data_IF_457032637869
#
_entry.id   IF_457032637869
#
_cell.length_a   1.000
_cell.length_b   1.000
_cell.length_c   1.000
_cell.angle_alpha   90.00
_cell.angle_beta   90.00
_cell.angle_gamma   90.00
#
_symmetry.space_group_name_H-M   'P 1'
#
loop_
_entity.id
_entity.type
_entity.pdbx_description
1 polymer ?
#
# COMPACT_ATOMS: atom_id res chain seq x y z
N UNK A 1 -12.38 -3.60 52.40
CA UNK A 1 -13.11 -3.66 51.58
C UNK A 1 -12.95 -5.43 51.25
N UNK A 2 -14.63 -5.85 51.83
CA UNK A 2 -14.25 -6.99 51.73
C UNK A 2 -14.74 -7.61 50.31
N UNK A 3 -13.89 -9.36 50.11
CA UNK A 3 -13.47 -9.73 48.96
C UNK A 3 -15.24 -9.99 48.59
N UNK A 4 -16.04 -10.57 48.99
CA UNK A 4 -17.48 -10.43 48.90
C UNK A 4 -18.12 -9.31 47.78
N UNK A 5 -17.88 -8.27 48.06
CA UNK A 5 -18.20 -6.99 47.05
C UNK A 5 -17.46 -7.27 45.73
N UNK A 6 -16.37 -7.60 45.79
CA UNK A 6 -15.74 -7.68 44.12
C UNK A 6 -16.03 -9.04 43.42
N UNK A 7 -16.60 -9.88 44.17
CA UNK A 7 -17.13 -10.87 43.59
C UNK A 7 -18.54 -10.89 43.16
N UNK A 8 -19.81 -9.95 43.41
CA UNK A 8 -20.47 -9.66 43.15
C UNK A 8 -20.53 -8.84 41.46
N UNK A 9 -19.98 -7.89 41.74
CA UNK A 9 -19.41 -6.42 40.57
C UNK A 9 -19.11 -7.36 39.38
N UNK A 10 -18.25 -8.44 39.99
CA UNK A 10 -17.85 -9.54 38.60
C UNK A 10 -19.10 -10.54 37.78
N UNK A 11 -20.14 -10.95 38.64
CA UNK A 11 -20.99 -11.59 38.04
C UNK A 11 -21.69 -10.60 37.32
N UNK A 12 -22.41 -9.44 38.04
CA UNK A 12 -22.81 -8.63 37.28
C UNK A 12 -22.29 -8.28 35.98
N UNK A 13 -20.93 -8.07 35.95
CA UNK A 13 -20.19 -7.82 34.69
C UNK A 13 -20.25 -8.93 33.68
N UNK A 14 -20.30 -10.21 34.07
CA UNK A 14 -20.40 -11.17 33.08
C UNK A 14 -21.69 -11.33 32.66
N UNK A 15 -22.47 -11.14 33.54
CA UNK A 15 -24.70 -10.93 32.97
C UNK A 15 -24.34 -9.87 32.33
N UNK A 16 -24.21 -8.67 32.19
CA UNK A 16 -24.14 -7.83 31.25
C UNK A 16 -23.38 -7.87 29.97
N UNK A 17 -22.30 -8.72 30.08
CA UNK A 17 -21.27 -8.77 28.69
C UNK A 17 -22.05 -10.48 28.29
N UNK A 18 -23.17 -11.07 29.03
CA UNK A 18 -23.81 -12.23 28.24
C UNK A 18 -24.88 -11.53 27.79
N UNK A 19 -25.50 -10.85 28.23
CA UNK A 19 -26.91 -9.85 27.62
C UNK A 19 -26.75 -9.09 26.54
N UNK A 20 -24.66 -8.78 26.50
CA UNK A 20 -24.58 -7.84 25.44
C UNK A 20 -24.37 -8.94 24.16
N UNK A 21 -23.92 -9.70 24.19
CA UNK A 21 -23.20 -10.67 23.71
C UNK A 21 -24.53 -11.56 22.57
N UNK A 22 -25.75 -11.62 23.29
CA UNK A 22 -26.65 -12.22 23.03
C UNK A 22 -27.83 -11.17 22.08
N UNK A 23 -27.50 -9.59 22.43
CA UNK A 23 -28.53 -8.64 21.75
C UNK A 23 -27.99 -8.35 20.79
N UNK A 24 -25.87 -8.24 20.25
CA UNK A 24 -25.42 -8.43 19.35
C UNK A 24 -25.65 -9.48 18.39
N UNK A 25 -27.13 -9.58 17.55
CA UNK A 25 -27.52 -10.45 16.71
C UNK A 25 -25.98 -10.67 16.01
N UNK A 26 -25.94 -12.19 15.65
CA UNK A 26 -25.06 -12.60 15.13
C UNK A 26 -25.39 -12.07 13.60
N UNK A 27 -24.82 -11.99 12.60
CA UNK A 27 -24.66 -11.18 11.63
C UNK A 27 -25.81 -12.29 10.56
N UNK A 28 -27.21 -12.19 10.33
CA UNK A 28 -28.02 -12.93 10.05
C UNK A 28 -26.86 -13.63 8.16
N UNK A 29 -26.94 -15.05 8.46
CA UNK A 29 -26.37 -15.33 7.14
C UNK A 29 -27.14 -14.71 5.98
N UNK A 30 -27.91 -14.23 5.64
CA UNK A 30 -28.77 -13.20 4.61
C UNK A 30 -28.23 -12.35 4.52
N UNK A 31 -27.77 -11.18 5.59
CA UNK A 31 -26.94 -10.00 5.48
C UNK A 31 -25.20 -10.45 5.45
N UNK A 32 -25.15 -11.12 5.80
CA UNK A 32 -23.79 -11.99 4.95
C UNK A 32 -23.50 -11.98 3.64
N UNK A 33 -24.75 -12.77 3.27
CA UNK A 33 -24.82 -13.16 1.99
C UNK A 33 -25.11 -11.51 1.27
N UNK A 34 -25.94 -10.71 1.42
CA UNK A 34 -26.67 -9.56 1.11
C UNK A 34 -25.29 -8.96 0.92
N UNK A 35 -24.25 -8.56 1.81
CA UNK A 35 -22.92 -7.59 1.65
C UNK A 35 -21.64 -8.08 0.92
N UNK A 36 -21.95 -9.55 0.83
CA UNK A 36 -21.26 -10.17 -0.34
C UNK A 36 -21.84 -10.26 -1.76
N UNK A 37 -23.00 -9.93 -1.98
CA UNK A 37 -23.37 -9.53 -3.08
C UNK A 37 -23.53 -8.39 -3.77
N UNK A 38 -23.82 -7.75 -2.80
CA UNK A 38 -23.41 -5.86 -2.80
C UNK A 38 -22.01 -5.39 -3.11
N UNK A 39 -20.63 -6.47 -2.48
CA UNK A 39 -19.46 -6.33 -2.62
C UNK A 39 -18.93 -6.74 -4.39
N UNK A 40 -19.40 -7.69 -4.65
CA UNK A 40 -19.28 -8.79 -5.84
C UNK A 40 -19.86 -7.39 -6.75
N UNK A 41 -21.29 -7.07 -6.73
CA UNK A 41 -21.95 -6.28 -7.50
C UNK A 41 -21.12 -5.18 -8.23
N UNK A 42 -20.24 -4.23 -6.91
CA UNK A 42 -19.99 -2.93 -6.67
C UNK A 42 -18.99 -3.58 -8.01
N UNK A 43 -17.87 -4.43 -7.46
CA UNK A 43 -16.44 -5.17 -8.16
C UNK A 43 -16.45 -5.20 -9.51
N UNK A 44 -17.70 -5.97 -9.84
CA UNK A 44 -17.89 -6.09 -11.19
C UNK A 44 -18.28 -5.02 -11.83
N UNK A 45 -19.50 -3.99 -11.62
CA UNK A 45 -19.48 -2.56 -12.27
C UNK A 45 -18.20 -1.83 -12.49
N UNK A 46 -17.30 -1.46 -10.87
CA UNK A 46 -16.53 -0.64 -11.06
C UNK A 46 -15.34 -1.00 -12.75
N UNK A 47 -14.74 -2.89 -12.16
CA UNK A 47 -13.67 -3.30 -13.64
C UNK A 47 -14.83 -3.30 -14.76
N UNK A 48 -16.55 -3.30 -14.74
CA UNK A 48 -17.56 -2.94 -16.46
C UNK A 48 -16.76 -1.52 -16.68
N UNK A 49 -16.93 -0.84 -16.25
CA UNK A 49 -16.70 0.69 -16.05
C UNK A 49 -15.25 0.98 -16.49
N UNK A 50 -14.35 0.35 -15.76
CA UNK A 50 -13.01 0.30 -16.06
C UNK A 50 -12.49 -0.35 -17.49
N UNK A 51 -13.49 -1.03 -17.76
CA UNK A 51 -13.01 -2.10 -18.93
C UNK A 51 -13.66 -0.86 -20.43
N UNK A 52 -15.23 -0.27 -19.77
CA UNK A 52 -15.89 0.83 -21.13
C UNK A 52 -14.73 1.97 -21.18
N UNK A 53 -14.13 2.81 -19.91
CA UNK A 53 -13.06 3.40 -20.20
C UNK A 53 -12.08 2.99 -20.83
N UNK A 54 -11.61 1.99 -20.95
CA UNK A 54 -10.09 1.70 -21.45
C UNK A 54 -9.83 0.63 -22.43
N UNK A 55 -11.31 0.03 -22.92
CA UNK A 55 -11.39 -1.22 -23.62
C UNK A 55 -10.76 -0.65 -25.57
N UNK A 56 -11.09 0.93 -25.79
CA UNK A 56 -11.33 1.31 -26.71
C UNK A 56 -9.80 1.57 -27.14
N UNK A 57 -9.33 1.86 -26.05
CA UNK A 57 -7.70 2.25 -25.67
C UNK A 57 -6.28 0.77 -25.80
N UNK A 58 -7.37 -0.45 -25.19
CA UNK A 58 -6.72 -1.52 -24.86
C UNK A 58 -7.18 -2.22 -26.69
N UNK A 59 -8.17 -2.37 -27.14
CA UNK A 59 -8.66 -3.07 -28.58
C UNK A 59 -7.63 -2.16 -29.65
N UNK A 60 -8.06 -0.90 -29.44
CA UNK A 60 -7.42 0.01 -30.49
C UNK A 60 -6.25 0.69 -29.90
N UNK A 61 -4.91 -0.01 -29.78
CA UNK A 61 -4.43 0.86 -29.72
C UNK A 61 -3.53 2.17 -30.83
N UNK A 62 -3.69 3.10 -30.71
CA UNK A 62 -3.41 4.13 -31.50
C UNK A 62 -1.93 3.69 -31.54
N UNK A 63 -1.58 3.50 -32.60
CA UNK A 63 -0.26 2.99 -33.11
C UNK A 63 0.28 4.36 -33.83
N UNK A 64 0.36 5.34 -33.37
CA UNK A 64 1.18 6.64 -34.03
C UNK A 64 2.43 7.08 -33.49
N UNK A 65 2.74 6.04 -32.56
CA UNK A 65 3.83 6.18 -32.00
C UNK A 65 4.53 5.49 -32.04
N UNK A 66 6.37 5.70 -32.30
CA UNK A 66 7.21 4.74 -32.53
C UNK A 66 8.27 3.48 -31.69
N UNK A 67 6.74 3.42 -30.81
CA UNK A 67 6.85 2.16 -29.64
C UNK A 67 5.80 1.18 -29.68
N UNK A 68 5.58 1.10 -30.79
CA UNK A 68 4.11 -0.50 -30.94
C UNK A 68 5.10 -1.31 -30.58
N UNK A 69 4.91 -2.42 -29.53
CA UNK A 69 5.05 -3.52 -29.53
C UNK A 69 4.63 -4.46 -30.50
N UNK A 70 5.81 -5.33 -31.02
CA UNK A 70 5.38 -6.44 -31.95
C UNK A 70 4.35 -7.67 -31.38
N UNK A 71 3.86 -8.66 -31.96
CA UNK A 71 3.37 -9.54 -31.46
C UNK A 71 4.13 -10.50 -30.52
N UNK A 72 5.34 -10.58 -30.77
CA UNK A 72 6.52 -11.10 -29.51
C UNK A 72 6.49 -10.54 -28.15
N UNK A 73 6.66 -8.99 -28.92
CA UNK A 73 6.71 -8.06 -27.68
C UNK A 73 5.79 -8.17 -26.41
N UNK A 74 4.15 -8.14 -27.13
CA UNK A 74 3.20 -8.63 -26.28
C UNK A 74 3.02 -9.98 -25.33
N UNK A 75 3.42 -11.22 -26.04
CA UNK A 75 3.78 -12.02 -25.11
C UNK A 75 4.78 -12.26 -24.07
N UNK A 76 6.25 -11.44 -24.28
CA UNK A 76 6.87 -11.22 -23.10
C UNK A 76 6.00 -10.09 -22.29
N UNK A 77 5.58 -9.35 -22.35
CA UNK A 77 4.40 -8.05 -21.09
C UNK A 77 3.72 -9.43 -20.63
N UNK A 78 2.87 -10.35 -21.76
CA UNK A 78 1.75 -11.20 -20.98
C UNK A 78 2.47 -11.97 -19.83
N UNK A 79 3.72 -12.79 -19.63
CA UNK A 79 4.78 -13.72 -19.29
C UNK A 79 5.02 -12.85 -17.97
N UNK A 80 5.53 -11.51 -18.47
CA UNK A 80 6.21 -10.82 -16.81
C UNK A 80 4.81 -10.07 -16.32
N UNK A 81 3.78 -9.94 -16.99
CA UNK A 81 2.44 -9.37 -16.02
C UNK A 81 2.58 -10.92 -15.40
N UNK A 82 2.15 -11.94 -15.67
CA UNK A 82 1.31 -13.42 -15.19
C UNK A 82 2.70 -13.59 -13.51
N UNK A 83 3.91 -13.40 -13.94
CA UNK A 83 4.93 -13.34 -12.90
C UNK A 83 4.30 -12.22 -12.01
N UNK A 84 4.58 -10.93 -12.01
CA UNK A 84 4.30 -10.16 -10.97
C UNK A 84 2.99 -10.25 -10.60
N UNK A 85 1.75 -10.54 -10.95
CA UNK A 85 0.49 -11.05 -10.58
C UNK A 85 0.63 -12.15 -9.06
N UNK A 86 1.57 -13.53 -9.86
CA UNK A 86 1.64 -14.14 -9.23
C UNK A 86 2.52 -13.98 -7.65
N UNK A 87 3.74 -13.60 -8.03
CA UNK A 87 4.78 -12.86 -6.61
C UNK A 87 3.31 -11.79 -5.84
N UNK A 88 2.55 -11.25 -6.33
CA UNK A 88 2.13 -10.28 -5.76
C UNK A 88 0.76 -10.73 -4.78
N UNK A 89 0.19 -11.96 -5.35
CA UNK A 89 -0.39 -12.57 -4.80
C UNK A 89 0.23 -13.76 -4.04
N UNK A 90 1.54 -14.14 -3.71
CA UNK A 90 1.88 -14.83 -2.96
C UNK A 90 2.26 -13.75 -1.83
N UNK A 91 2.80 -12.53 -1.96
CA UNK A 91 3.36 -11.71 -0.68
C UNK A 91 2.54 -10.94 -0.31
N UNK A 92 0.85 -10.45 -0.95
CA UNK A 92 0.21 -10.39 -0.03
C UNK A 92 -0.83 -11.65 0.78
N UNK A 93 -1.19 -12.36 0.19
CA UNK A 93 -1.03 -13.82 0.87
C UNK A 93 -0.24 -13.78 2.39
N UNK A 94 0.93 -13.69 2.29
CA UNK A 94 1.78 -13.34 3.63
C UNK A 94 1.55 -12.27 4.47
N UNK A 95 1.12 -11.07 3.92
CA UNK A 95 0.67 -10.06 4.98
C UNK A 95 -0.50 -9.93 5.53
N UNK A 96 -1.71 -10.97 4.81
CA UNK A 96 -3.16 -11.07 5.52
C UNK A 96 -2.88 -12.66 6.32
N UNK A 97 -1.73 -12.81 6.66
CA UNK A 97 -2.09 -14.35 7.51
C UNK A 97 -2.99 -13.02 9.17
N UNK A 98 -2.81 -14.58 9.85
CA UNK A 98 -3.67 -14.15 11.17
C UNK A 98 -2.89 -12.74 11.99
N UNK A 99 -1.50 -12.82 11.80
CA UNK A 99 -1.37 -11.20 12.52
C UNK A 99 -1.73 -10.21 12.05
N UNK A 100 -2.99 -10.28 11.17
CA UNK A 100 -4.06 -8.88 10.75
C UNK A 100 -4.87 -8.76 11.26
N UNK A 101 -5.35 -9.77 11.81
CA UNK A 101 -6.48 -9.91 13.19
C UNK A 101 -6.47 -8.90 14.14
N UNK A 102 -7.44 -8.38 14.55
CA UNK A 102 -7.85 -7.02 14.98
C UNK A 102 -7.17 -7.29 16.47
N UNK A 103 -5.91 -6.44 17.60
CA UNK A 103 -5.65 -7.12 18.58
C UNK A 103 -6.57 -7.25 19.75
N UNK A 104 -7.82 -6.70 20.12
CA UNK A 104 -8.70 -7.17 20.26
C UNK A 104 -9.25 -8.79 20.52
N UNK A 105 -9.50 -8.77 19.00
CA UNK A 105 -10.16 -9.64 19.00
C UNK A 105 -9.01 -11.37 18.86
N UNK A 106 -7.85 -10.86 18.53
CA UNK A 106 -6.68 -12.07 19.08
C UNK A 106 -6.21 -12.33 20.23
N UNK A 107 -6.44 -11.17 21.28
CA UNK A 107 -6.29 -11.71 22.57
C UNK A 107 -7.38 -12.30 23.33
N UNK A 108 -8.38 -11.93 22.64
CA UNK A 108 -9.90 -12.89 23.21
C UNK A 108 -10.14 -14.37 22.67
N UNK A 109 -9.58 -14.03 20.87
CA UNK A 109 -9.49 -15.85 20.36
C UNK A 109 -8.38 -16.44 20.97
N UNK A 110 -7.43 -15.96 21.71
CA UNK A 110 -6.50 -17.18 22.51
C UNK A 110 -6.77 -17.39 23.75
N UNK A 111 -7.75 -16.70 25.08
CA UNK A 111 -8.31 -17.08 25.86
C UNK A 111 -9.69 -17.53 26.16
N UNK A 112 -10.70 -17.64 24.73
CA UNK A 112 -11.85 -18.12 25.02
C UNK A 112 -11.87 -19.59 24.73
N UNK A 113 -12.38 -20.76 25.07
CA UNK A 113 -12.77 -21.76 24.71
C UNK A 113 -13.66 -21.79 23.53
N UNK A 114 -14.06 -20.81 22.59
CA UNK A 114 -14.95 -20.61 21.54
C UNK A 114 -14.44 -21.20 20.36
N UNK A 115 -15.02 -21.67 19.39
CA UNK A 115 -14.43 -22.52 18.21
C UNK A 115 -14.04 -21.57 17.41
N UNK A 116 -12.92 -21.57 17.06
CA UNK A 116 -12.08 -20.03 16.49
C UNK A 116 -12.18 -20.39 14.55
N UNK A 117 -12.47 -21.39 14.78
CA UNK A 117 -12.58 -21.96 13.12
C UNK A 117 -14.09 -20.68 12.88
N UNK A 118 -15.01 -20.42 13.25
CA UNK A 118 -16.16 -19.98 13.02
C UNK A 118 -16.21 -18.43 12.99
N UNK A 119 -14.85 -17.96 13.58
CA UNK A 119 -14.91 -16.41 13.95
C UNK A 119 -13.92 -16.17 12.70
N UNK A 120 -12.85 -16.68 12.65
CA UNK A 120 -12.30 -16.61 11.31
C UNK A 120 -12.30 -16.80 10.00
N UNK A 121 -13.54 -17.53 10.29
CA UNK A 121 -14.40 -17.71 8.80
C UNK A 121 -14.63 -16.48 8.07
N UNK A 122 -15.92 -15.51 8.37
CA UNK A 122 -15.48 -14.14 7.99
C UNK A 122 -14.47 -13.66 7.47
N UNK A 123 -13.43 -13.72 8.25
CA UNK A 123 -12.28 -12.88 7.92
C UNK A 123 -11.35 -13.50 6.44
N UNK A 124 -11.32 -15.08 6.62
CA UNK A 124 -10.82 -15.71 5.19
C UNK A 124 -11.79 -15.64 4.61
N UNK A 125 -13.33 -15.49 4.65
CA UNK A 125 -13.87 -15.03 3.23
C UNK A 125 -13.55 -13.82 2.72
N UNK A 126 -13.25 -12.84 3.50
CA UNK A 126 -13.28 -11.49 2.80
C UNK A 126 -11.62 -11.25 2.25
N UNK A 127 -10.78 -11.97 2.69
CA UNK A 127 -9.36 -12.20 2.56
C UNK A 127 -9.55 -13.26 0.89
N UNK A 128 -10.28 -14.49 0.95
CA UNK A 128 -10.28 -14.90 -0.41
C UNK A 128 -11.43 -14.14 -1.27
N UNK A 129 -12.12 -13.54 -0.91
CA UNK A 129 -12.48 -12.59 -1.85
C UNK A 129 -12.12 -11.54 -2.79
N UNK A 130 -10.99 -10.59 -1.76
CA UNK A 130 -10.36 -9.64 -2.21
C UNK A 130 -9.19 -10.36 -3.01
N UNK A 131 -8.43 -12.24 -2.71
CA UNK A 131 -7.56 -12.21 -3.53
C UNK A 131 -8.49 -12.65 -5.12
N UNK A 132 -9.23 -13.10 -5.15
CA UNK A 132 -10.10 -13.85 -6.25
C UNK A 132 -10.31 -12.64 -7.38
N UNK A 133 -11.52 -11.63 -6.61
CA UNK A 133 -11.27 -10.12 -7.65
C UNK A 133 -10.03 -9.20 -7.74
N UNK A 134 -8.96 -9.78 -7.08
CA UNK A 134 -7.78 -8.99 -7.76
C UNK A 134 -6.96 -10.43 -8.97
N UNK A 135 -7.12 -11.35 -8.11
CA UNK A 135 -6.55 -12.32 -9.33
C UNK A 135 -7.02 -12.31 -10.51
N UNK A 136 -8.54 -12.71 -10.46
CA UNK A 136 -9.10 -12.86 -11.85
C UNK A 136 -9.01 -11.12 -12.39
N UNK A 137 -8.70 -9.86 -11.93
CA UNK A 137 -8.89 -8.86 -12.80
C UNK A 137 -7.73 -8.61 -13.20
N UNK A 138 -6.50 -9.49 -12.69
CA UNK A 138 -5.14 -9.01 -12.69
C UNK A 138 -5.00 -10.31 -14.10
N UNK A 139 -5.64 -11.41 -14.08
CA UNK A 139 -5.82 -12.23 -15.39
C UNK A 139 -6.19 -11.86 -16.60
N UNK A 140 -7.17 -11.16 -16.42
CA UNK A 140 -8.09 -10.35 -17.67
C UNK A 140 -7.13 -9.45 -18.24
N UNK A 141 -6.26 -8.75 -17.23
CA UNK A 141 -5.67 -8.09 -18.08
C UNK A 141 -3.92 -9.02 -19.01
N UNK A 142 -3.76 -10.13 -18.12
CA UNK A 142 -2.83 -11.02 -18.90
C UNK A 142 -3.84 -11.22 -19.99
N UNK A 143 -5.10 -11.64 -20.02
CA UNK A 143 -5.60 -12.16 -21.63
C UNK A 143 -5.54 -11.61 -22.36
N UNK A 144 -5.99 -10.01 -22.08
CA UNK A 144 -6.01 -9.02 -23.34
C UNK A 144 -4.11 -8.81 -23.65
N UNK A 145 -3.02 -9.24 -22.94
CA UNK A 145 -1.75 -9.20 -23.67
C UNK A 145 -1.93 -10.41 -24.53
N UNK A 146 -1.94 -11.67 -23.99
CA UNK A 146 -2.36 -12.73 -24.89
C UNK A 146 -2.98 -13.13 -26.15
N UNK A 147 -3.98 -12.30 -26.21
CA UNK A 147 -4.89 -11.64 -27.26
C UNK A 147 -4.16 -10.85 -28.25
N UNK A 148 -3.65 -9.90 -28.08
CA UNK A 148 -3.09 -9.12 -28.71
C UNK A 148 -1.58 -9.74 -29.36
N UNK A 149 -0.74 -10.43 -28.26
CA UNK A 149 0.35 -11.06 -28.89
C UNK A 149 -0.23 -12.18 -29.86
N UNK A 150 -1.06 -12.75 -29.74
CA UNK A 150 -1.43 -14.25 -30.46
C UNK A 150 -2.22 -13.22 -31.69
N UNK A 151 -2.05 -12.29 -32.26
CA UNK A 151 -3.24 -11.26 -33.22
C UNK A 151 -4.61 -12.12 -33.33
N UNK A 152 -5.02 -12.12 -31.97
CA UNK A 152 -6.38 -12.22 -31.94
C UNK A 152 -7.42 -11.36 -31.26
N UNK A 153 -6.88 -9.97 -31.36
CA UNK A 153 -7.75 -8.63 -31.56
C UNK A 153 -8.98 -8.78 -31.75
N UNK A 154 -9.39 -9.20 -32.73
CA UNK A 154 -10.72 -9.75 -33.20
C UNK A 154 -11.37 -10.04 -32.13
N UNK A 155 -11.81 -11.04 -31.32
CA UNK A 155 -12.16 -12.18 -30.73
C UNK A 155 -11.25 -12.48 -29.47
N UNK A 156 -10.99 -10.87 -28.32
CA UNK A 156 -9.91 -11.34 -27.32
C UNK A 156 -10.91 -12.09 -25.91
N UNK A 157 -12.03 -12.24 -26.05
CA UNK A 157 -12.90 -12.88 -24.84
C UNK A 157 -12.57 -14.12 -24.74
N UNK A 158 -11.70 -15.22 -25.53
CA UNK A 158 -11.34 -16.66 -25.24
C UNK A 158 -10.68 -16.40 -24.09
N UNK A 159 -9.10 -15.74 -24.66
CA UNK A 159 -8.09 -15.89 -24.22
C UNK A 159 -8.16 -14.77 -22.64
N UNK A 160 -9.23 -14.28 -23.02
CA UNK A 160 -9.41 -12.93 -21.55
C UNK A 160 -10.02 -13.68 -20.79
N UNK A 161 -11.29 -14.63 -20.87
CA UNK A 161 -12.14 -15.05 -19.78
C UNK A 161 -10.93 -16.67 -19.28
N UNK A 162 -10.16 -17.00 -20.41
CA UNK A 162 -9.33 -18.33 -19.83
C UNK A 162 -8.28 -17.63 -19.05
N UNK A 163 -7.64 -16.28 -18.79
CA UNK A 163 -6.89 -15.70 -18.46
C UNK A 163 -7.20 -15.42 -16.79
N UNK A 164 -8.32 -14.89 -16.75
CA UNK A 164 -9.15 -14.62 -15.75
C UNK A 164 -9.59 -15.92 -14.89
N UNK A 165 -9.84 -16.98 -15.69
CA UNK A 165 -10.26 -18.26 -14.68
C UNK A 165 -8.97 -18.86 -14.22
N UNK A 166 -7.83 -18.70 -14.92
CA UNK A 166 -6.84 -19.49 -14.64
C UNK A 166 -5.87 -18.35 -13.13
N UNK A 167 -6.45 -17.11 -13.18
CA UNK A 167 -6.40 -15.88 -11.83
C UNK A 167 -6.94 -16.51 -10.78
N UNK A 168 -8.34 -16.62 -11.26
CA UNK A 168 -9.40 -17.30 -10.02
C UNK A 168 -8.68 -18.18 -9.43
N UNK A 169 -8.30 -19.21 -10.19
CA UNK A 169 -7.85 -20.50 -9.78
C UNK A 169 -6.44 -20.90 -8.96
N UNK A 170 -5.64 -19.94 -9.66
CA UNK A 170 -4.46 -19.67 -9.16
C UNK A 170 -4.76 -19.10 -7.13
N UNK A 171 -5.77 -17.85 -7.51
CA UNK A 171 -6.05 -17.43 -5.98
C UNK A 171 -6.54 -18.27 -5.12
N UNK A 172 -7.58 -19.10 -5.78
CA UNK A 172 -8.47 -20.24 -5.04
C UNK A 172 -7.33 -21.11 -4.12
N UNK A 173 -6.30 -21.66 -5.01
CA UNK A 173 -5.49 -22.65 -4.30
C UNK A 173 -4.47 -22.55 -3.74
N UNK A 174 -3.80 -20.84 -4.13
CA UNK A 174 -2.81 -20.20 -2.78
C UNK A 174 -2.98 -20.25 -1.50
N UNK A 175 -4.79 -19.69 -1.71
CA UNK A 175 -5.12 -19.32 0.03
C UNK A 175 -5.06 -20.32 0.32
N UNK A 176 -6.19 -21.09 0.41
CA UNK A 176 -5.83 -22.45 1.49
C UNK A 176 -4.55 -23.17 2.09
N UNK A 177 -3.92 -23.03 1.06
CA UNK A 177 -1.99 -23.18 1.10
C UNK A 177 -1.44 -22.58 1.44
N UNK A 178 -1.90 -21.16 1.71
CA UNK A 178 -0.62 -19.97 2.64
C UNK A 178 -1.72 -20.37 3.90
N UNK A 179 -3.23 -20.31 4.23
CA UNK A 179 -3.84 -20.56 5.33
C UNK A 179 -3.36 -21.92 5.86
N UNK A 180 -2.91 -23.11 5.31
CA UNK A 180 -2.55 -24.16 5.90
C UNK A 180 -1.02 -24.10 6.27
N UNK A 181 0.04 -23.69 5.81
CA UNK A 181 1.18 -23.32 6.33
C UNK A 181 0.99 -22.22 6.93
N UNK A 182 0.62 -21.17 7.29
CA UNK A 182 0.12 -20.59 8.67
C UNK A 182 -0.50 -21.32 9.84
N UNK A 183 -1.26 -21.79 9.59
CA UNK A 183 -1.73 -22.89 10.71
C UNK A 183 -1.14 -24.17 10.95
N UNK A 184 -0.58 -24.82 10.22
CA UNK A 184 0.49 -25.51 10.51
C UNK A 184 1.83 -25.40 11.86
N UNK A 185 2.18 -24.38 12.17
CA UNK A 185 2.98 -24.08 13.38
C UNK A 185 1.34 -24.12 14.41
N UNK A 186 0.73 -24.90 15.06
CA UNK A 186 0.30 -25.05 15.86
C UNK A 186 1.47 -25.42 17.30
N UNK A 187 1.79 -24.29 17.50
CA UNK A 187 2.49 -24.21 18.75
C UNK A 187 0.82 -24.52 19.42
N UNK A 188 1.13 -25.96 20.30
CA UNK A 188 0.12 -26.76 21.24
C UNK A 188 -0.92 -25.64 21.88
N UNK A 189 -1.94 -25.40 22.20
CA UNK A 189 -2.83 -24.44 23.39
C UNK A 189 -2.07 -24.71 24.33
N UNK A 190 -1.12 -25.32 24.83
CA UNK A 190 -0.78 -25.92 26.31
C UNK A 190 0.39 -24.76 26.60
N UNK A 191 1.50 -24.32 25.35
CA UNK A 191 2.41 -23.23 24.85
C UNK A 191 1.83 -21.72 24.87
N UNK A 192 0.49 -21.68 24.59
CA UNK A 192 -0.07 -20.33 24.32
C UNK A 192 -0.55 -20.10 25.69
N UNK A 193 -0.76 -20.88 26.64
CA UNK A 193 -1.18 -20.49 28.06
C UNK A 193 -0.18 -20.02 29.13
N UNK A 194 0.86 -20.62 28.44
CA UNK A 194 2.32 -20.15 28.99
C UNK A 194 2.69 -18.97 29.03
N UNK A 195 2.60 -17.95 28.05
CA UNK A 195 2.44 -16.53 27.13
C UNK A 195 2.45 -15.82 28.88
N UNK A 196 3.19 -14.82 29.73
CA UNK A 196 3.13 -14.58 30.53
C UNK A 196 2.13 -13.13 29.84
N UNK A 197 1.42 -12.39 30.84
CA UNK A 197 0.43 -11.22 30.69
C UNK A 197 1.43 -9.98 30.16
N UNK A 198 2.47 -9.46 30.39
CA UNK A 198 3.43 -9.02 30.25
C UNK A 198 3.50 -8.90 28.58
N UNK A 199 3.64 -10.16 27.91
CA UNK A 199 4.04 -10.56 26.51
C UNK A 199 3.09 -10.15 25.72
N UNK A 200 1.91 -10.23 26.34
CA UNK A 200 0.71 -10.80 25.82
C UNK A 200 0.11 -8.85 25.21
N UNK A 201 0.68 -7.91 26.35
CA UNK A 201 0.68 -6.41 26.67
C UNK A 201 0.92 -6.10 25.69
N UNK A 202 2.51 -6.74 25.05
CA UNK A 202 3.02 -6.13 24.28
C UNK A 202 3.38 -6.28 22.99
N UNK A 203 2.34 -7.81 22.95
CA UNK A 203 2.05 -8.32 21.38
C UNK A 203 1.05 -7.26 21.51
N UNK A 204 0.07 -6.82 22.27
CA UNK A 204 -1.17 -5.76 22.03
C UNK A 204 -1.12 -4.41 21.41
N UNK A 205 0.53 -3.89 21.79
CA UNK A 205 0.78 -2.51 21.61
C UNK A 205 1.61 -3.08 19.97
N UNK A 206 2.45 -3.94 19.59
CA UNK A 206 2.73 -4.18 17.96
C UNK A 206 1.55 -4.13 17.20
N UNK A 207 0.41 -5.09 17.38
CA UNK A 207 -0.80 -4.84 16.40
C UNK A 207 -1.38 -3.53 16.71
N UNK A 208 -1.71 -3.00 17.39
CA UNK A 208 -2.33 -1.66 17.68
C UNK A 208 -1.43 -0.86 16.98
N UNK A 209 -0.48 -0.76 16.90
CA UNK A 209 0.61 -0.03 16.45
C UNK A 209 0.53 -0.50 14.93
N UNK A 210 0.73 -1.98 14.55
CA UNK A 210 0.07 -2.05 13.08
C UNK A 210 -0.87 -2.07 12.59
N UNK A 211 -2.10 -1.96 13.37
CA UNK A 211 -2.92 -1.92 12.72
C UNK A 211 -3.39 0.18 12.28
N UNK A 212 -2.94 0.76 13.45
CA UNK A 212 -2.98 2.03 12.76
C UNK A 212 -2.37 2.12 11.74
N UNK A 213 -0.80 1.99 12.11
CA UNK A 213 0.01 1.89 10.52
C UNK A 213 -0.83 1.39 9.34
N UNK A 214 -1.66 0.29 9.47
CA UNK A 214 -2.17 -0.40 8.29
C UNK A 214 -3.56 0.87 7.61
N UNK A 215 -4.54 1.23 8.87
CA UNK A 215 -5.44 1.98 8.94
C UNK A 215 -5.19 3.73 8.33
N UNK A 216 -3.76 4.08 8.75
CA UNK A 216 -2.99 5.14 8.39
C UNK A 216 -2.08 5.03 7.16
N UNK A 217 -1.97 3.49 6.23
CA UNK A 217 -1.41 3.74 5.59
C UNK A 217 0.28 3.85 5.47
N UNK A 218 0.57 3.93 6.53
CA UNK A 218 2.13 4.30 7.26
C UNK A 218 2.64 3.05 7.78
N UNK A 219 3.43 2.62 6.47
CA UNK A 219 4.00 1.52 6.97
C UNK A 219 5.81 1.82 7.88
N UNK A 220 5.96 3.63 7.83
CA UNK A 220 6.51 3.90 8.48
C UNK A 220 6.23 3.87 10.17
N UNK A 221 5.75 4.31 10.62
CA UNK A 221 5.11 3.89 12.15
C UNK A 221 5.61 2.73 12.52
N UNK A 222 5.61 1.56 11.45
CA UNK A 222 5.77 0.15 12.15
C UNK A 222 7.30 -0.24 12.09
N UNK A 223 8.15 0.81 11.16
CA UNK A 223 9.29 1.09 11.54
C UNK A 223 9.84 1.65 12.68
N UNK A 224 9.41 2.70 12.69
CA UNK A 224 9.66 3.64 13.87
C UNK A 224 9.49 2.80 15.45
N UNK A 225 8.56 1.84 14.98
CA UNK A 225 8.23 1.00 16.44
C UNK A 225 8.82 0.07 16.90
N UNK A 226 9.49 -0.76 15.54
CA UNK A 226 10.32 -1.71 15.40
C UNK A 226 11.71 -1.09 16.07
N UNK A 227 12.02 0.10 15.61
CA UNK A 227 13.26 0.40 15.58
C UNK A 227 13.50 0.88 16.75
N UNK A 228 12.76 1.51 17.51
CA UNK A 228 12.14 2.32 18.94
C UNK A 228 12.53 0.97 20.15
N UNK A 229 11.79 -0.36 19.26
CA UNK A 229 11.98 -1.55 20.50
C UNK A 229 13.39 -1.79 20.33
N UNK A 230 14.10 -1.96 19.35
CA UNK A 230 15.94 -2.40 18.91
C UNK A 230 16.41 -1.87 20.07
N UNK A 231 16.14 -0.15 19.68
CA UNK A 231 16.90 0.94 20.46
C UNK A 231 16.54 0.39 21.76
N UNK A 232 15.51 0.33 22.21
CA UNK A 232 15.31 0.20 24.00
C UNK A 232 16.07 -1.23 24.47
N UNK A 233 15.87 -2.30 23.44
CA UNK A 233 16.96 -3.25 24.17
C UNK A 233 18.39 -3.04 23.71
N UNK A 234 19.18 -2.46 22.96
CA UNK A 234 20.37 -1.93 23.15
C UNK A 234 20.75 -1.14 23.99
N UNK A 235 19.82 -0.45 24.87
CA UNK A 235 20.38 0.62 25.95
C UNK A 235 21.31 2.10 24.92
N UNK A 236 22.38 1.83 25.62
CA UNK A 236 23.25 3.14 24.75
C UNK A 236 24.06 2.91 23.59
N UNK A 237 23.63 3.65 23.02
CA UNK A 237 24.63 4.02 21.60
C UNK A 237 25.81 5.09 21.66
N UNK A 238 26.83 4.40 21.56
CA UNK A 238 27.85 5.38 21.19
C UNK A 238 27.95 5.93 19.45
N UNK A 239 27.94 7.15 19.57
CA UNK A 239 27.33 8.30 18.75
C UNK A 239 29.00 7.99 18.14
N UNK A 240 29.73 7.79 16.98
CA UNK A 240 30.36 7.98 15.73
C UNK A 240 30.50 9.36 15.20
N UNK A 241 31.45 9.97 15.20
CA UNK A 241 31.22 11.40 14.81
C UNK A 241 31.31 10.91 13.03
N UNK A 242 30.56 11.20 12.53
CA UNK A 242 30.12 11.11 11.05
C UNK A 242 31.14 11.76 9.98
N UNK A 243 31.84 11.09 8.82
CA UNK A 243 32.28 11.63 8.04
C UNK A 243 32.14 12.92 7.64
N UNK A 244 33.07 13.78 7.07
CA UNK A 244 32.31 15.16 6.78
C UNK A 244 31.63 16.07 6.92
N UNK A 245 31.59 17.31 6.56
CA UNK A 245 30.62 17.92 7.50
C UNK A 245 29.29 18.36 7.99
N UNK A 246 28.44 18.88 8.40
CA UNK A 246 27.09 18.80 8.81
C UNK A 246 26.36 18.31 7.99
N UNK A 247 26.54 18.34 6.38
CA UNK A 247 25.45 18.55 5.62
C UNK A 247 25.33 16.83 4.85
N UNK A 248 26.93 16.57 4.32
CA UNK A 248 27.51 15.38 3.67
C UNK A 248 27.16 14.61 4.89
N UNK A 249 27.32 14.42 5.99
CA UNK A 249 27.74 13.38 6.82
C UNK A 249 26.01 13.06 7.44
N UNK A 250 25.22 13.68 7.14
CA UNK A 250 23.92 12.97 7.19
C UNK A 250 23.38 12.67 5.88
N UNK A 251 23.63 13.36 4.77
CA UNK A 251 23.53 12.51 3.76
C UNK A 251 24.32 11.02 3.54
N UNK A 252 25.53 10.97 3.70
CA UNK A 252 26.07 9.31 3.56
C UNK A 252 25.51 8.70 4.64
N UNK A 253 24.67 9.41 6.17
CA UNK A 253 23.92 8.32 6.84
C UNK A 253 22.73 7.90 6.21
N UNK A 254 22.16 8.99 5.52
CA UNK A 254 20.84 8.25 4.97
C UNK A 254 20.93 7.43 3.81
N UNK A 255 21.79 7.41 3.07
CA UNK A 255 22.55 6.46 1.72
C UNK A 255 22.88 4.69 2.43
N UNK A 256 23.21 5.17 3.87
CA UNK A 256 23.30 3.93 4.25
C UNK A 256 22.14 3.35 5.03
N UNK A 257 21.24 4.23 5.07
CA UNK A 257 20.21 3.64 5.56
C UNK A 257 19.48 2.91 4.61
N UNK A 258 19.17 3.39 3.70
CA UNK A 258 18.65 3.21 2.52
C UNK A 258 19.22 1.67 1.85
N UNK A 259 20.94 1.45 1.97
CA UNK A 259 21.33 0.42 1.59
C UNK A 259 20.87 -0.69 2.37
N UNK A 260 20.46 -0.33 3.49
CA UNK A 260 20.07 -1.36 4.81
C UNK A 260 18.47 -1.58 4.36
N UNK A 261 18.08 -0.75 3.87
CA UNK A 261 16.54 -1.36 3.80
C UNK A 261 16.34 -1.76 1.82
N UNK A 262 17.57 -2.33 1.52
CA UNK A 262 17.75 -2.29 -0.08
C UNK A 262 16.15 -3.57 -0.57
N UNK A 263 16.05 -4.25 0.07
CA UNK A 263 15.18 -5.59 0.32
C UNK A 263 13.20 -4.81 0.23
N UNK A 264 13.09 -3.51 0.69
CA UNK A 264 11.88 -2.77 0.29
C UNK A 264 11.81 -2.17 -1.13
N UNK A 265 13.05 -1.57 -0.80
CA UNK A 265 13.44 -0.81 -2.41
C UNK A 265 13.30 -1.37 -3.70
N UNK A 266 13.81 -2.54 -3.81
CA UNK A 266 13.74 -3.84 -4.40
C UNK A 266 12.19 -3.66 -4.76
N UNK A 267 11.43 -4.38 -3.48
CA UNK A 267 10.04 -4.56 -3.69
C UNK A 267 9.53 -3.27 -4.61
N UNK A 268 9.47 -2.27 -4.58
CA UNK A 268 9.15 -0.97 -4.53
C UNK A 268 9.58 -0.57 -6.07
N UNK A 269 10.63 -0.65 -6.28
CA UNK A 269 11.19 -0.80 -7.86
C UNK A 269 10.11 -1.74 -8.69
N UNK A 270 10.50 -2.92 -8.19
CA UNK A 270 9.45 -4.59 -8.81
C UNK A 270 8.00 -3.68 -9.30
N UNK A 271 7.53 -3.18 -8.63
CA UNK A 271 6.00 -2.61 -8.78
C UNK A 271 6.18 -1.10 -9.87
N UNK A 272 7.35 -0.71 -10.19
CA UNK A 272 7.45 0.66 -11.38
C UNK A 272 7.32 -0.43 -12.68
N UNK A 273 8.15 -2.03 -12.43
CA UNK A 273 8.02 -2.79 -13.42
C UNK A 273 6.61 -3.30 -13.72
N UNK A 274 5.57 -3.15 -13.06
CA UNK A 274 4.18 -4.05 -12.81
C UNK A 274 3.19 -2.72 -13.43
N UNK A 275 3.69 -1.33 -12.88
CA UNK A 275 3.07 -0.23 -13.67
C UNK A 275 3.55 -0.06 -15.04
N UNK A 276 4.55 -0.04 -15.40
CA UNK A 276 5.21 0.05 -16.69
C UNK A 276 4.41 -1.13 -17.36
N UNK A 277 4.33 -2.59 -17.40
CA UNK A 277 3.48 -3.80 -18.16
C UNK A 277 2.14 -3.30 -18.09
N UNK A 278 1.73 -2.34 -16.96
CA UNK A 278 -0.23 -2.44 -16.98
C UNK A 278 -0.15 -1.46 -18.22
N UNK A 279 0.89 -0.31 -18.18
CA UNK A 279 1.10 1.25 -19.30
C UNK A 279 0.78 0.71 -20.59
N UNK A 280 2.15 -0.30 -20.84
CA UNK A 280 2.11 -0.89 -22.11
C UNK A 280 0.56 -1.29 -22.54
N UNK A 281 -0.11 -2.10 -21.33
CA UNK A 281 -0.89 -3.10 -22.13
C UNK A 281 -2.61 -1.84 -22.05
N UNK A 282 -2.54 -1.30 -20.98
CA UNK A 282 -3.39 -0.43 -20.89
C UNK A 282 -3.40 0.99 -21.60
N UNK A 283 -2.56 1.68 -22.17
CA UNK A 283 -2.00 2.85 -22.85
C UNK A 283 -1.21 3.81 -21.22
N UNK A 284 -0.93 4.81 -22.45
CA UNK A 284 -0.04 5.97 -21.76
C UNK A 284 -1.34 6.29 -20.28
N UNK A 285 -2.27 6.42 -20.58
CA UNK A 285 -3.13 7.43 -19.18
C UNK A 285 -3.01 6.47 -18.48
N UNK A 286 -3.61 5.09 -18.49
CA UNK A 286 -3.31 3.72 -17.40
C UNK A 286 -2.63 4.20 -16.96
N UNK A 287 -0.92 3.78 -17.89
CA UNK A 287 0.32 3.63 -17.32
C UNK A 287 0.90 5.01 -16.24
N UNK A 288 0.63 6.07 -16.87
CA UNK A 288 1.06 6.93 -15.95
C UNK A 288 0.11 7.10 -14.77
N UNK A 289 -0.66 7.12 -14.72
CA UNK A 289 -1.50 7.35 -13.21
C UNK A 289 -0.97 5.99 -12.34
N UNK A 290 -1.04 5.20 -13.26
CA UNK A 290 -0.12 3.93 -12.10
C UNK A 290 1.12 3.97 -11.74
N UNK A 291 2.15 4.64 -12.55
CA UNK A 291 3.77 4.81 -12.35
C UNK A 291 3.37 5.82 -11.43
N UNK A 292 2.37 7.15 -11.42
CA UNK A 292 2.32 8.39 -10.26
C UNK A 292 2.75 7.51 -8.63
N UNK A 293 1.35 7.03 -8.69
CA UNK A 293 1.17 6.19 -7.44
C UNK A 293 2.14 5.21 -6.83
N UNK A 294 3.09 4.76 -8.15
CA UNK A 294 4.21 3.66 -7.12
C UNK A 294 5.35 4.55 -7.13
N UNK A 295 5.69 5.41 -8.50
CA UNK A 295 6.77 6.50 -8.04
C UNK A 295 6.60 7.22 -6.14
N UNK A 296 5.47 7.48 -6.64
CA UNK A 296 5.30 7.54 -4.78
C UNK A 296 5.76 6.86 -3.82
N UNK A 297 4.91 5.63 -3.92
CA UNK A 297 5.30 4.75 -2.94
C UNK A 297 6.69 4.50 -2.67
N UNK A 298 7.77 4.78 -3.92
CA UNK A 298 9.04 4.65 -4.03
C UNK A 298 9.75 5.75 -3.16
N UNK A 299 9.18 6.86 -3.42
CA UNK A 299 9.73 8.36 -2.89
C UNK A 299 9.61 8.12 -1.23
N UNK A 300 8.16 7.72 -0.80
CA UNK A 300 7.64 7.44 0.65
C UNK A 300 8.52 6.45 1.53
N UNK A 301 9.09 5.42 1.01
CA UNK A 301 9.73 4.31 1.39
C UNK A 301 11.31 4.71 1.64
N UNK A 302 11.90 5.62 0.49
CA UNK A 302 13.17 6.19 0.83
C UNK A 302 13.08 7.43 1.23
N UNK A 303 12.32 8.02 1.68
CA UNK A 303 12.27 9.42 1.99
C UNK A 303 12.05 9.33 4.01
N UNK A 304 13.03 7.81 4.31
CA UNK A 304 12.77 8.34 5.92
C UNK A 304 13.69 9.02 6.52
N UNK A 305 14.29 9.26 6.68
CA UNK A 305 15.11 11.02 7.21
C UNK A 305 14.44 12.17 7.01
N UNK A 306 13.73 12.10 5.69
CA UNK A 306 13.24 13.43 5.85
C UNK A 306 11.60 13.40 5.88
N UNK A 307 11.23 12.41 6.06
CA UNK A 307 9.57 11.99 6.84
C UNK A 307 10.11 12.67 8.46
N UNK A 308 10.91 12.12 8.98
CA UNK A 308 11.45 11.98 10.22
C UNK A 308 11.67 13.64 10.62
N UNK A 309 12.54 14.40 9.99
CA UNK A 309 12.66 15.89 9.80
C UNK A 309 11.45 16.82 9.87
N UNK A 310 10.17 16.71 8.81
CA UNK A 310 9.15 17.12 8.55
C UNK A 310 8.41 16.94 10.14
N UNK A 311 8.24 15.73 10.50
CA UNK A 311 7.24 15.41 11.15
C UNK A 311 7.85 15.87 12.61
N UNK A 312 9.09 16.21 12.53
CA UNK A 312 9.68 16.12 14.35
C UNK A 312 9.74 17.66 14.89
N UNK A 313 9.09 18.77 15.16
CA UNK A 313 9.66 20.12 15.58
C UNK A 313 11.16 19.79 16.31
N UNK A 314 10.64 19.15 16.78
CA UNK A 314 11.94 19.35 18.11
C UNK A 314 13.49 19.22 17.40
N UNK A 315 13.56 18.14 16.64
CA UNK A 315 14.84 17.90 15.59
C UNK A 315 14.98 19.51 14.98
N UNK A 316 14.30 19.95 13.89
CA UNK A 316 14.60 21.37 13.29
C UNK A 316 14.75 22.23 14.45
N UNK A 317 14.26 22.48 15.88
CA UNK A 317 15.14 23.29 17.07
C UNK A 317 16.55 22.93 17.53
N UNK A 318 16.58 21.77 17.35
CA UNK A 318 18.08 21.01 17.52
C UNK A 318 19.62 21.83 16.37
N UNK A 319 18.48 21.78 15.42
CA UNK A 319 19.80 22.10 14.41
C UNK A 319 19.20 23.34 13.75
N UNK A 320 19.85 24.42 14.20
CA UNK A 320 19.29 25.55 14.02
C UNK A 320 19.96 26.55 13.10
N UNK A 321 20.91 26.42 12.35
CA UNK A 321 21.44 26.89 11.51
C UNK A 321 21.33 27.43 10.09
N UNK A 322 20.60 25.81 9.35
CA UNK A 322 19.87 26.18 7.93
C UNK A 322 18.70 24.84 7.78
N UNK A 323 17.58 25.05 8.68
CA UNK A 323 16.30 24.09 8.34
C UNK A 323 15.91 23.72 6.90
N UNK A 324 16.41 24.36 5.79
CA UNK A 324 16.15 24.60 4.47
C UNK A 324 17.11 23.54 4.14
N UNK A 325 18.19 23.58 4.19
CA UNK A 325 19.54 23.10 3.61
C UNK A 325 19.86 21.52 4.13
N UNK A 326 19.17 21.35 4.80
CA UNK A 326 18.66 19.96 5.95
C UNK A 326 17.91 19.10 5.05
N UNK A 327 16.90 20.28 4.90
CA UNK A 327 15.36 19.20 4.28
C UNK A 327 15.94 18.99 2.41
N UNK A 328 16.90 19.90 2.25
CA UNK A 328 17.03 19.61 0.79
C UNK A 328 17.66 18.63 0.94
N UNK A 329 18.97 18.33 1.45
CA UNK A 329 19.75 17.24 1.62
C UNK A 329 19.26 15.79 1.63
N UNK A 330 18.15 16.21 2.45
CA UNK A 330 17.29 15.02 3.06
C UNK A 330 16.50 14.66 1.64
N UNK A 331 15.64 15.16 0.90
CA UNK A 331 15.03 15.30 -0.13
C UNK A 331 15.78 14.65 -1.79
N UNK A 332 17.67 14.36 -1.46
CA UNK A 332 18.11 14.14 -2.52
C UNK A 332 17.85 12.34 -2.56
N UNK A 333 18.43 11.49 -1.72
CA UNK A 333 17.74 10.20 -1.90
C UNK A 333 16.44 9.60 -2.57
N UNK A 334 15.52 10.22 -1.80
CA UNK A 334 13.98 9.64 -2.33
C UNK A 334 13.82 10.77 -3.43
N UNK A 335 14.44 11.69 -3.70
CA UNK A 335 14.09 12.07 -5.33
C UNK A 335 14.69 11.00 -6.41
N UNK A 336 16.15 10.96 -6.22
CA UNK A 336 17.28 10.03 -7.02
C UNK A 336 16.46 8.89 -6.91
N UNK A 337 15.23 8.31 -5.82
CA UNK A 337 14.74 6.94 -6.34
C UNK A 337 13.81 7.14 -6.85
N UNK A 338 13.07 8.22 -6.89
CA UNK A 338 11.82 8.77 -7.21
C UNK A 338 11.94 8.58 -8.78
N UNK A 339 13.04 9.14 -9.12
CA UNK A 339 13.63 9.12 -10.99
C UNK A 339 14.31 7.81 -11.53
N UNK A 340 14.97 6.75 -10.77
CA UNK A 340 14.82 5.89 -11.24
C UNK A 340 13.85 5.21 -10.76
N UNK A 341 12.48 4.83 -10.18
CA UNK A 341 11.62 4.32 -10.14
C UNK A 341 10.83 4.68 -11.49
N UNK A 342 10.83 6.04 -11.91
CA UNK A 342 9.76 6.48 -12.69
C UNK A 342 10.36 6.34 -14.06
N UNK A 343 11.96 5.94 -14.54
CA UNK A 343 12.60 6.00 -15.92
C UNK A 343 12.15 4.47 -16.09
N UNK A 344 12.05 3.49 -15.17
CA UNK A 344 11.53 1.91 -15.35
C UNK A 344 9.96 2.23 -14.92
N UNK A 345 9.16 2.96 -14.70
CA UNK A 345 7.69 2.88 -14.64
C UNK A 345 6.83 3.23 -15.99
N UNK A 346 7.42 4.63 -16.42
CA UNK A 346 7.01 5.32 -17.72
C UNK A 346 8.37 5.19 -18.87
N UNK A 347 9.38 4.95 -18.90
CA UNK A 347 10.76 5.05 -20.11
C UNK A 347 10.30 4.38 -21.55
N UNK A 348 9.38 3.30 -21.24
CA UNK A 348 8.79 2.87 -22.24
C UNK A 348 7.22 2.84 -22.82
N UNK A 349 6.89 4.34 -22.17
CA UNK A 349 5.40 4.55 -22.39
C UNK A 349 5.47 5.56 -23.68
N UNK A 350 6.72 5.78 -24.40
CA UNK A 350 7.49 6.89 -25.59
C UNK A 350 6.69 8.45 -25.07
N UNK A 351 6.83 8.37 -23.69
CA UNK A 351 6.66 9.90 -22.78
C UNK A 351 8.23 10.47 -23.42
N UNK A 352 8.06 11.84 -23.13
CA UNK A 352 9.45 12.61 -23.71
C UNK A 352 10.41 12.53 -22.59
N UNK A 353 11.22 12.96 -22.64
CA UNK A 353 12.58 12.49 -21.59
C UNK A 353 12.45 13.76 -20.43
N UNK A 354 11.73 14.25 -20.19
CA UNK A 354 11.48 15.17 -19.04
C UNK A 354 10.29 14.86 -18.08
N UNK A 355 9.73 13.73 -19.29
CA UNK A 355 8.57 13.39 -17.80
C UNK A 355 8.70 12.53 -16.93
N UNK A 356 9.60 11.54 -17.28
CA UNK A 356 10.30 10.76 -15.28
C UNK A 356 10.81 11.65 -14.63
N UNK A 357 11.56 12.61 -14.56
CA UNK A 357 12.19 13.93 -14.06
C UNK A 357 10.97 14.90 -13.60
N UNK A 358 9.53 15.31 -14.19
CA UNK A 358 8.66 15.31 -13.76
C UNK A 358 7.80 14.64 -12.64
N UNK A 359 7.52 13.67 -12.75
CA UNK A 359 6.93 12.27 -12.06
C UNK A 359 7.40 12.44 -10.79
N UNK A 360 9.00 12.44 -10.76
CA UNK A 360 10.07 12.08 -9.45
C UNK A 360 9.14 13.56 -8.90
N UNK A 361 9.46 14.48 -9.14
CA UNK A 361 8.89 15.80 -8.50
C UNK A 361 8.02 15.90 -8.38
N UNK A 362 7.04 15.19 -8.54
CA UNK A 362 5.51 15.13 -8.21
C UNK A 362 5.49 13.89 -7.59
N UNK A 363 6.18 12.97 -7.37
CA UNK A 363 6.48 12.14 -6.29
C UNK A 363 6.95 12.68 -4.95
N UNK A 364 7.55 13.17 -4.80
CA UNK A 364 8.43 13.76 -3.79
C UNK A 364 8.03 14.90 -2.88
N UNK A 365 6.71 15.89 -4.05
CA UNK A 365 5.97 16.98 -3.16
C UNK A 365 4.94 16.14 -2.71
N UNK A 366 4.11 15.19 -3.10
CA UNK A 366 3.14 13.89 -2.51
C UNK A 366 3.88 12.95 -1.38
N UNK A 367 4.91 13.07 -1.82
CA UNK A 367 5.84 12.25 -0.35
C UNK A 367 5.83 12.88 1.04
N UNK A 368 6.05 14.63 0.55
CA UNK A 368 6.37 15.85 1.37
C UNK A 368 4.85 16.20 2.30
N UNK A 369 3.98 16.29 1.74
CA UNK A 369 2.38 16.96 1.74
C UNK A 369 1.97 15.37 2.80
N UNK A 370 2.13 14.22 2.42
CA UNK A 370 1.88 13.29 3.14
C UNK A 370 2.39 13.46 4.95
N UNK A 371 3.70 13.92 4.64
CA UNK A 371 3.97 13.95 6.41
C UNK A 371 3.58 15.09 7.04
N UNK A 372 2.37 16.14 6.17
CA UNK A 372 1.39 16.78 7.01
C UNK A 372 0.32 16.33 8.02
N UNK A 373 0.69 17.13 9.53
CA UNK A 373 -0.49 16.62 10.64
C UNK A 373 -1.55 16.49 9.79
N UNK A 374 -2.32 15.27 10.10
CA UNK A 374 -3.28 14.03 9.70
C UNK A 374 -4.24 15.36 9.99
N UNK A 375 -5.59 15.84 9.16
CA UNK A 375 -6.22 16.55 9.78
C UNK A 375 -7.34 15.65 10.50
N UNK A 376 -8.42 16.00 11.59
CA UNK A 376 -8.78 16.08 12.78
C UNK A 376 -9.88 14.82 11.50
N UNK A 377 -10.11 14.02 12.67
CA UNK A 377 -10.90 12.68 12.54
C UNK A 377 -12.32 13.14 11.58
N UNK A 378 -12.89 14.39 12.29
CA UNK A 378 -14.28 14.92 11.94
C UNK A 378 -15.53 14.36 11.84
N UNK A 379 -16.40 14.64 10.81
CA UNK A 379 -17.38 14.29 11.08
C UNK A 379 -17.20 12.18 10.61
N UNK A 380 -18.16 11.75 11.39
CA UNK A 380 -18.37 10.69 10.98
C UNK A 380 -19.65 9.89 9.90
N UNK A 381 -19.89 9.30 8.54
CA UNK A 381 -20.73 9.24 8.23
C UNK A 381 -21.37 7.98 8.48
N UNK A 382 -22.51 7.46 8.78
CA UNK A 382 -23.06 6.21 8.59
C UNK A 382 -23.30 5.70 6.76
N UNK A 383 -22.42 4.49 6.90
CA UNK A 383 -21.61 3.52 5.69
C UNK A 383 -22.77 2.38 5.80
N UNK A 384 -23.12 1.57 4.93
CA UNK A 384 -23.78 -0.18 5.20
C UNK A 384 -22.57 -0.71 5.90
N UNK A 385 -21.02 -0.27 5.63
CA UNK A 385 -19.81 -1.26 5.77
C UNK A 385 -19.69 -0.83 7.06
N UNK A 386 -20.16 0.10 8.37
CA UNK A 386 -20.05 1.13 9.18
C UNK A 386 -19.64 2.52 9.23
N UNK A 387 -19.39 3.14 9.95
CA UNK A 387 -18.87 4.83 9.96
C UNK A 387 -18.00 4.49 9.78
N UNK A 388 -17.53 5.53 8.37
CA UNK A 388 -16.02 5.78 8.00
C UNK A 388 -16.10 7.33 8.23
N UNK A 389 -14.98 7.80 8.84
CA UNK A 389 -14.48 9.20 9.58
C UNK A 389 -13.66 10.15 8.39
N UNK A 390 -14.22 10.99 7.68
CA UNK A 390 -13.87 11.87 6.81
C UNK A 390 -12.45 12.07 6.81
N UNK A 391 -11.86 12.52 8.03
CA UNK A 391 -10.86 12.34 8.23
C UNK A 391 -9.43 11.60 7.67
N UNK A 392 -10.17 10.25 7.63
CA UNK A 392 -9.24 8.63 7.51
C UNK A 392 -9.32 9.05 5.63
N UNK A 393 -10.65 9.62 5.00
CA UNK A 393 -10.45 9.49 3.56
C UNK A 393 -9.35 10.69 2.94
N UNK A 394 -9.53 11.51 3.56
CA UNK A 394 -8.43 12.83 3.12
C UNK A 394 -7.44 12.56 3.90
N UNK A 395 -6.88 11.49 4.94
CA UNK A 395 -5.75 10.99 4.81
C UNK A 395 -5.21 10.01 3.63
N UNK A 396 -6.14 9.43 3.53
CA UNK A 396 -5.54 8.49 2.03
C UNK A 396 -5.39 9.19 0.92
N UNK A 397 -5.94 10.63 0.82
CA UNK A 397 -5.99 11.53 -0.26
C UNK A 397 -4.52 12.05 -0.38
N UNK A 398 -3.94 12.46 0.97
CA UNK A 398 -3.33 13.32 1.46
C UNK A 398 -1.44 12.73 0.84
N UNK A 399 -1.10 13.33 -0.27
CA UNK A 399 -0.32 12.94 -0.92
C UNK A 399 -0.36 12.11 -2.61
N UNK A 400 -1.32 11.37 -2.43
CA UNK A 400 -1.94 10.82 -3.93
C UNK A 400 -2.34 12.09 -4.57
N UNK A 401 -3.17 12.80 -4.12
CA UNK A 401 -3.83 13.93 -4.47
C UNK A 401 -2.67 15.11 -5.58
N UNK A 402 -1.51 15.24 -5.24
CA UNK A 402 -0.70 16.34 -5.54
C UNK A 402 0.08 15.23 -6.83
N UNK A 403 0.12 14.09 -6.37
CA UNK A 403 1.05 12.96 -7.33
C UNK A 403 -0.08 12.70 -8.32
N UNK A 404 -0.66 12.88 -8.30
CA UNK A 404 -1.94 12.63 -9.90
C UNK A 404 -2.24 13.93 -10.47
N UNK A 405 -2.29 15.00 -9.70
CA UNK A 405 -2.31 16.23 -10.04
C UNK A 405 -1.04 16.56 -11.17
N UNK A 406 0.34 16.39 -10.23
CA UNK A 406 1.39 16.51 -11.27
C UNK A 406 1.48 15.59 -12.48
N UNK A 407 0.71 14.19 -12.32
CA UNK A 407 0.88 13.26 -13.44
C UNK A 407 -0.14 13.95 -14.51
N UNK A 408 -1.36 14.31 -14.35
CA UNK A 408 -2.15 15.04 -15.19
C UNK A 408 -1.28 16.20 -15.81
N UNK A 409 -0.28 17.10 -15.46
CA UNK A 409 0.59 18.07 -15.38
C UNK A 409 1.25 17.94 -16.54
N UNK A 410 1.94 16.67 -16.31
CA UNK A 410 2.94 15.91 -17.43
C UNK A 410 2.10 15.54 -18.97
N UNK A 411 1.05 14.62 -17.90
CA UNK A 411 0.38 14.69 -19.89
C UNK A 411 0.12 15.35 -20.31
N UNK A 412 -0.41 16.76 -19.62
CA UNK A 412 -1.40 18.23 -20.53
C UNK A 412 -0.22 18.74 -21.47
N UNK A 413 0.98 18.29 -20.76
CA UNK A 413 2.55 19.39 -21.29
C UNK A 413 2.81 18.80 -22.31
N UNK A 414 2.60 16.84 -22.21
CA UNK A 414 2.99 16.01 -23.50
C UNK A 414 1.96 16.46 -24.71
N UNK A 415 0.97 16.22 -24.25
CA UNK A 415 -0.20 16.93 -25.38
C UNK A 415 -0.04 18.29 -26.05
N UNK A 416 0.48 18.82 -25.13
CA UNK A 416 0.57 20.39 -25.76
C UNK A 416 2.00 20.95 -26.36
N UNK A 417 3.14 19.88 -26.05
CA UNK A 417 4.21 20.39 -25.93
C UNK A 417 5.15 21.16 -25.75
N UNK A 418 4.34 21.36 -24.61
CA UNK A 418 4.44 22.43 -23.17
C UNK A 418 5.86 21.85 -22.42
N UNK A 419 6.55 20.81 -22.82
CA UNK A 419 7.54 19.74 -21.68
C UNK A 419 8.02 20.98 -20.20
N UNK A 420 8.94 21.82 -20.59
CA UNK A 420 9.61 22.97 -19.78
C UNK A 420 8.59 23.15 -18.73
N UNK A 421 7.41 23.89 -18.94
CA UNK A 421 6.44 24.07 -18.37
C UNK A 421 6.26 23.60 -17.13
N UNK A 422 5.57 22.23 -18.24
CA UNK A 422 4.91 20.93 -16.88
C UNK A 422 5.93 20.54 -16.01
N UNK A 423 7.81 20.19 -16.33
CA UNK A 423 8.61 20.03 -15.46
C UNK A 423 8.86 21.24 -14.31
N UNK A 424 9.20 22.66 -14.83
CA UNK A 424 8.77 23.85 -13.81
C UNK A 424 7.50 23.48 -12.79
N UNK A 425 6.50 23.23 -13.26
CA UNK A 425 5.40 23.36 -12.42
C UNK A 425 5.49 22.50 -11.24
N UNK A 426 5.71 21.19 -12.02
CA UNK A 426 6.63 20.07 -10.99
C UNK A 426 7.38 20.58 -9.68
N UNK A 427 8.65 20.83 -10.68
CA UNK A 427 9.32 21.57 -9.32
C UNK A 427 9.32 21.89 -8.82
N UNK A 428 8.59 23.22 -9.14
CA UNK A 428 7.76 24.40 -8.17
C UNK A 428 7.14 24.05 -6.93
N UNK A 429 5.95 22.94 -7.13
CA UNK A 429 5.63 22.32 -6.12
C UNK A 429 6.03 21.71 -5.31
N UNK A 430 6.98 20.66 -5.61
CA UNK A 430 8.08 20.27 -4.48
C UNK A 430 8.87 21.48 -3.95
N UNK A 431 9.40 22.08 -4.61
CA UNK A 431 10.12 23.30 -4.23
C UNK A 431 9.15 24.07 -2.86
N UNK A 432 7.90 24.07 -3.21
CA UNK A 432 6.93 24.70 -1.92
C UNK A 432 6.77 23.69 -1.29
N UNK A 433 6.50 22.62 -1.30
CA UNK A 433 6.17 21.98 -0.30
C UNK A 433 7.75 21.63 0.54
N UNK A 434 8.64 22.07 -0.05
CA UNK A 434 9.97 21.61 0.57
C UNK A 434 9.99 23.30 1.64
N UNK A 435 9.99 24.49 0.88
CA UNK A 435 10.40 25.43 1.41
C UNK A 435 8.98 26.38 2.59
N UNK A 436 7.90 25.47 2.61
CA UNK A 436 6.68 26.08 3.43
C UNK A 436 6.60 26.23 4.57
N UNK A 437 6.52 26.80 5.66
CA UNK A 437 6.78 26.95 7.14
C UNK A 437 5.91 25.78 7.13
N UNK A 438 6.31 24.78 8.40
CA UNK A 438 6.03 24.17 8.98
C UNK A 438 5.68 24.14 10.26
N UNK A 439 4.49 25.17 11.46
CA UNK A 439 4.51 25.53 12.39
C UNK A 439 4.86 24.29 13.20
#
# INVERSE_FOLDING_TARGET
>A
MSTESLTGDRQAAKEVLRTRRRATHAPSPLQVLQDWYVGLFIAATLLTMLFAATGPAILQPDCDTAVCLDAGGHDVVALVAAALGLLAAVVGLRAVGPVSADPGQASWLLSTPADRALLLRGQVLRVLLVAVVAGASWGVLVGFAVASGAGLSAAPVVSVVACAAVGLLVCLLLTPITLRRQGGSFVSARAARAVPDGELARAGQVVQAVTAATLMLDTVALEVLAARRRLARRGRYASRPGAGGPLPSILVHEFHALARRSRQLLTALLSCVGALVVGLLLGRLAGAVLAALVVFAVARTSAGGLSTWLTTPGLRRALPDHPGAVAAVLAVPPFVMAVVGSLIAVGALGLPWWAPVAFAFAAMAGAMRACDPPPDLGAAFATPGGAVHVGLIQRLVLGPDIVLAGAAVVLIGAAVDQGPLALLACAGLAAWQLLRPRD
#
